data_IF_692797392057
#
_entry.id   IF_692797392057
#
_cell.length_a   1.000
_cell.length_b   1.000
_cell.length_c   1.000
_cell.angle_alpha   90.00
_cell.angle_beta   90.00
_cell.angle_gamma   90.00
#
_symmetry.space_group_name_H-M   'P 1'
#
loop_
_entity.id
_entity.type
_entity.pdbx_description
1 polymer ?
#
# COMPACT_ATOMS: atom_id res chain seq x y z
N UNK A 1 -3.91 3.32 16.68
CA UNK A 1 -5.47 3.83 15.72
C UNK A 1 -5.56 5.40 15.63
N UNK A 2 -5.54 5.83 14.69
CA UNK A 2 -5.77 7.30 13.71
C UNK A 2 -7.02 7.93 15.04
N UNK A 3 -7.00 8.76 15.46
CA UNK A 3 -7.81 9.65 16.07
C UNK A 3 -8.95 10.34 15.07
N UNK A 4 -9.75 9.92 15.56
CA UNK A 4 -11.03 10.75 14.40
C UNK A 4 -11.05 12.12 14.70
N UNK A 5 -11.21 12.59 13.32
CA UNK A 5 -10.64 14.16 12.93
C UNK A 5 -12.32 14.79 13.88
N UNK A 6 -11.94 15.91 14.83
CA UNK A 6 -12.94 16.65 15.16
C UNK A 6 -13.24 17.78 14.69
N UNK A 7 -11.92 18.75 13.80
CA UNK A 7 -12.52 19.86 13.10
C UNK A 7 -11.28 20.12 12.40
N UNK A 8 -10.93 21.23 11.75
CA UNK A 8 -10.12 21.35 10.73
C UNK A 8 -9.70 23.49 11.61
N UNK A 9 -8.31 23.80 11.84
CA UNK A 9 -8.22 24.87 12.13
C UNK A 9 -8.40 26.23 11.23
N UNK A 10 -8.86 27.17 11.39
CA UNK A 10 -8.96 28.23 10.70
C UNK A 10 -8.30 28.70 9.86
N UNK A 11 -6.88 28.61 10.40
CA UNK A 11 -5.47 27.81 9.08
C UNK A 11 -6.06 27.05 8.13
N UNK A 12 -6.19 26.01 8.71
CA UNK A 12 -6.38 25.00 7.54
C UNK A 12 -7.57 25.36 7.08
N UNK A 13 -8.39 25.82 7.23
CA UNK A 13 -9.64 26.25 6.25
C UNK A 13 -9.30 27.14 4.98
N UNK A 14 -8.48 28.04 6.05
CA UNK A 14 -8.04 29.17 4.64
C UNK A 14 -6.87 29.06 3.90
N UNK A 15 -6.53 27.63 4.23
CA UNK A 15 -4.76 27.34 3.07
C UNK A 15 -5.87 26.12 2.48
N UNK A 16 -7.09 25.57 2.97
CA UNK A 16 -7.62 24.34 2.17
C UNK A 16 -8.75 25.34 0.90
N UNK A 17 -9.38 26.03 1.43
CA UNK A 17 -9.68 27.47 0.00
C UNK A 17 -9.13 28.08 -0.73
N UNK A 18 -7.70 28.25 -0.20
CA UNK A 18 -7.06 29.03 -1.03
C UNK A 18 -5.96 28.20 -2.53
N UNK A 19 -6.46 26.88 -2.15
CA UNK A 19 -5.19 25.78 -2.79
C UNK A 19 -6.26 24.60 -3.19
N UNK A 20 -6.86 24.15 -2.97
CA UNK A 20 -7.86 22.97 -3.57
C UNK A 20 -9.41 23.01 -3.42
N UNK A 21 -9.99 22.45 -4.41
CA UNK A 21 -11.09 22.57 -5.05
C UNK A 21 -11.97 20.98 -4.03
N UNK A 22 -11.44 20.52 -3.14
CA UNK A 22 -12.12 19.58 -1.97
C UNK A 22 -12.83 20.32 -0.64
N UNK A 23 -13.83 20.31 -0.49
CA UNK A 23 -14.70 21.15 0.56
C UNK A 23 -13.77 20.90 1.93
N UNK A 24 -14.49 21.06 2.90
CA UNK A 24 -14.00 20.90 4.22
C UNK A 24 -14.98 19.67 4.61
N UNK A 25 -16.05 19.57 4.56
CA UNK A 25 -16.83 18.20 5.31
C UNK A 25 -16.15 16.99 3.87
N UNK A 26 -15.89 16.90 3.24
CA UNK A 26 -15.08 16.36 2.40
C UNK A 26 -14.25 15.47 2.96
N UNK A 27 -13.14 16.54 2.63
CA UNK A 27 -12.13 16.13 3.58
C UNK A 27 -12.09 15.74 4.98
N UNK A 28 -12.95 16.21 5.78
CA UNK A 28 -13.38 15.32 7.16
C UNK A 28 -13.61 13.96 7.19
N UNK A 29 -14.45 14.00 5.82
CA UNK A 29 -14.93 12.68 5.80
C UNK A 29 -14.11 11.61 5.34
N UNK A 30 -13.24 11.81 4.37
CA UNK A 30 -11.86 10.92 3.76
C UNK A 30 -11.08 10.98 4.99
N UNK A 31 -10.68 12.04 5.91
CA UNK A 31 -9.70 11.50 6.90
C UNK A 31 -10.60 10.59 7.67
N UNK A 32 -11.80 10.21 8.36
CA UNK A 32 -12.70 9.70 8.99
C UNK A 32 -13.08 8.66 8.57
N UNK A 33 -13.26 8.14 7.67
CA UNK A 33 -13.13 6.97 6.62
C UNK A 33 -12.12 6.02 6.93
N UNK A 34 -11.03 6.72 7.83
CA UNK A 34 -9.56 5.58 7.65
C UNK A 34 -8.80 5.14 6.68
N UNK A 35 -9.01 6.11 5.47
CA UNK A 35 -8.19 6.05 4.15
C UNK A 35 -7.07 6.85 4.37
N UNK A 36 -6.28 7.54 5.52
CA UNK A 36 -5.45 8.17 5.41
C UNK A 36 -4.49 7.06 6.52
N UNK A 37 -3.19 7.19 5.78
CA UNK A 37 -1.99 6.91 6.58
C UNK A 37 -0.97 7.73 7.39
N UNK A 38 -0.48 6.99 8.27
CA UNK A 38 0.54 7.96 8.94
C UNK A 38 1.79 8.00 8.30
N UNK A 39 2.61 8.80 7.59
CA UNK A 39 3.62 8.69 6.97
C UNK A 39 5.01 9.66 8.56
N UNK A 40 3.94 10.47 9.58
CA UNK A 40 5.16 11.24 10.49
C UNK A 40 4.98 11.46 11.24
N UNK A 41 5.51 12.00 12.39
CA UNK A 41 5.01 12.65 13.58
C UNK A 41 6.37 13.35 13.95
N UNK A 42 5.70 14.08 14.52
CA UNK A 42 6.89 15.22 15.32
C UNK A 42 7.08 14.15 16.52
N UNK A 43 8.33 14.66 17.05
CA UNK A 43 9.09 13.74 18.55
C UNK A 43 8.64 14.75 19.67
N UNK A 44 8.72 15.95 19.37
CA UNK A 44 8.34 17.14 20.53
C UNK A 44 7.27 17.81 20.31
N UNK A 45 6.31 17.18 19.54
CA UNK A 45 4.46 17.94 19.75
C UNK A 45 3.85 16.81 19.48
N UNK A 46 2.51 17.03 19.59
CA UNK A 46 1.26 15.56 19.35
C UNK A 46 1.05 15.38 18.01
N UNK A 47 1.59 16.18 16.98
CA UNK A 47 1.68 16.10 15.63
C UNK A 47 1.87 14.82 15.06
N UNK A 48 0.79 14.14 14.20
CA UNK A 48 1.01 13.71 13.43
C UNK A 48 1.03 14.10 12.10
N UNK A 49 1.57 13.39 10.91
CA UNK A 49 1.32 14.06 9.57
C UNK A 49 0.75 12.37 8.84
N UNK A 50 -0.53 12.87 7.98
CA UNK A 50 -1.73 12.02 7.61
C UNK A 50 -1.64 12.11 6.12
N UNK A 51 -0.96 11.19 5.50
CA UNK A 51 -0.94 10.98 3.67
C UNK A 51 -2.36 10.59 3.58
N UNK A 52 -3.23 10.95 2.59
CA UNK A 52 -4.43 10.75 2.12
C UNK A 52 -4.63 10.96 0.26
N UNK A 53 -4.85 10.07 -0.50
CA UNK A 53 -5.52 10.12 -1.99
C UNK A 53 -6.90 10.53 -1.64
N UNK A 54 -6.66 12.05 -2.25
CA UNK A 54 -7.97 12.79 -2.91
C UNK A 54 -8.28 12.69 -4.19
N UNK A 55 -9.39 11.95 -4.15
CA UNK A 55 -10.19 12.06 -5.81
C UNK A 55 -10.64 12.65 -6.48
N UNK A 56 -11.13 13.78 -5.98
CA UNK A 56 -11.69 15.44 -6.31
C UNK A 56 -10.52 16.27 -7.22
N UNK A 57 -9.14 16.01 -6.03
CA UNK A 57 -7.48 16.89 -6.57
C UNK A 57 -6.90 15.89 -7.73
N UNK A 58 -7.28 14.36 -7.22
CA UNK A 58 -6.85 13.57 -8.63
C UNK A 58 -5.09 13.55 -7.68
N UNK A 59 -4.69 13.70 -6.46
CA UNK A 59 -3.74 13.85 -5.57
C UNK A 59 -3.00 13.58 -4.17
N UNK A 60 -2.30 13.52 -4.03
CA UNK A 60 -1.97 12.77 -2.47
C UNK A 60 -1.71 14.65 -1.21
N UNK A 61 -2.80 14.32 -0.41
CA UNK A 61 -2.73 15.40 0.38
C UNK A 61 -1.89 14.86 1.58
N UNK A 62 -1.49 15.77 2.79
CA UNK A 62 -0.78 15.85 3.53
C UNK A 62 -1.71 16.36 4.67
N UNK A 63 -2.00 16.17 5.67
CA UNK A 63 -2.84 16.55 6.89
C UNK A 63 -2.16 16.63 8.12
N UNK A 64 -1.55 17.69 8.75
CA UNK A 64 -1.16 17.82 10.03
C UNK A 64 -2.25 17.88 11.35
N UNK A 65 -2.27 16.73 11.90
CA UNK A 65 -3.65 16.80 12.76
C UNK A 65 -2.48 16.95 14.15
N UNK A 66 -3.24 17.27 15.55
CA UNK A 66 -3.04 17.13 16.65
C UNK A 66 -3.68 16.23 17.05
N UNK A 67 -2.99 14.93 17.77
CA UNK A 67 -3.57 14.06 18.28
C UNK A 67 -4.21 13.43 19.59
N UNK A 68 -4.00 15.22 20.55
CA UNK A 68 -4.90 15.18 21.78
C UNK A 68 -6.29 16.11 21.50
N UNK A 69 -6.19 16.78 20.48
CA UNK A 69 -8.23 17.17 19.95
C UNK A 69 -8.61 16.75 19.03
N UNK A 70 -7.79 16.25 17.84
CA UNK A 70 -8.49 15.98 16.72
C UNK A 70 -8.36 16.75 15.72
N UNK A 71 -7.74 18.16 16.01
CA UNK A 71 -7.90 19.03 15.11
C UNK A 71 -7.01 19.06 13.86
N UNK A 72 -7.04 19.16 12.39
CA UNK A 72 -6.41 19.39 11.35
C UNK A 72 -5.74 20.93 11.64
N UNK A 73 -4.54 20.94 11.67
CA UNK A 73 -3.55 22.54 11.40
C UNK A 73 -3.44 22.57 10.45
N UNK A 74 -3.21 21.91 9.57
CA UNK A 74 -3.05 22.48 8.04
C UNK A 74 -3.13 21.52 7.46
N UNK A 75 -3.34 21.49 5.81
CA UNK A 75 -3.25 20.96 4.90
C UNK A 75 -2.51 21.10 3.83
N UNK A 76 -1.32 20.36 3.05
CA UNK A 76 -0.50 20.71 2.26
C UNK A 76 -1.10 19.41 0.96
N UNK A 77 -0.13 20.42 -0.19
CA UNK A 77 0.24 19.36 -1.22
C UNK A 77 1.54 18.28 -0.74
N UNK A 78 1.54 17.06 -1.40
CA UNK A 78 2.70 16.36 -0.96
C UNK A 78 4.00 16.96 -1.18
N UNK A 79 3.77 17.54 -2.44
CA UNK A 79 5.58 18.63 -3.00
C UNK A 79 5.57 19.65 -1.90
N UNK A 80 4.78 20.36 -1.26
CA UNK A 80 4.62 21.22 -0.42
C UNK A 80 5.68 20.57 1.29
N UNK A 81 5.17 19.29 1.18
CA UNK A 81 5.15 18.38 2.08
C UNK A 81 6.68 18.06 2.11
N UNK A 82 7.16 17.49 0.98
CA UNK A 82 8.29 16.87 0.94
C UNK A 82 9.63 18.03 1.15
N UNK A 83 9.29 19.47 0.39
CA UNK A 83 9.62 20.53 0.10
C UNK A 83 9.94 20.83 1.99
N UNK A 84 9.05 21.02 2.46
CA UNK A 84 9.49 21.99 3.49
C UNK A 84 9.23 21.03 5.18
N UNK A 85 9.36 19.31 4.81
CA UNK A 85 9.74 18.86 6.03
C UNK A 85 10.16 17.47 5.18
N UNK A 86 11.12 17.72 4.47
CA UNK A 86 12.09 16.52 4.41
C UNK A 86 12.90 16.02 5.07
N UNK A 87 12.87 16.79 6.63
CA UNK A 87 13.60 16.23 7.65
C UNK A 87 13.19 15.11 8.40
N UNK A 88 11.48 15.23 8.34
CA UNK A 88 10.63 14.20 8.95
C UNK A 88 10.94 13.21 8.76
N UNK A 89 10.58 12.83 7.12
CA UNK A 89 10.23 11.89 6.49
C UNK A 89 10.99 11.47 4.92
N UNK A 90 11.38 11.12 4.72
CA UNK A 90 12.48 10.42 3.45
C UNK A 90 11.07 10.18 2.61
N UNK A 91 11.55 11.18 1.00
CA UNK A 91 10.30 10.51 -0.05
C UNK A 91 10.52 8.65 -0.05
N UNK A 92 11.45 7.87 0.06
CA UNK A 92 11.54 6.82 0.15
C UNK A 92 10.10 6.05 1.41
N UNK A 93 9.83 7.13 2.24
CA UNK A 93 8.92 6.82 3.44
C UNK A 93 7.72 6.97 2.87
N UNK A 94 7.30 7.49 2.49
CA UNK A 94 6.40 8.40 1.68
C UNK A 94 5.92 7.20 0.70
N UNK A 95 6.95 6.99 -0.42
CA UNK A 95 6.37 6.20 -1.52
C UNK A 95 6.15 4.79 -0.91
N UNK A 96 7.01 3.84 -0.18
CA UNK A 96 6.50 2.97 0.58
C UNK A 96 4.96 2.80 0.94
N UNK A 97 4.33 3.76 1.90
CA UNK A 97 2.97 4.45 2.07
C UNK A 97 2.29 4.01 0.64
N UNK A 98 2.64 5.22 -0.05
CA UNK A 98 1.44 5.19 -1.34
C UNK A 98 1.19 3.76 -1.84
N UNK A 99 2.33 2.62 -1.83
CA UNK A 99 2.22 1.76 -2.43
C UNK A 99 1.56 0.72 -1.44
N UNK A 100 1.56 0.93 -0.29
CA UNK A 100 0.84 0.05 0.64
C UNK A 100 -0.83 0.78 0.56
N UNK A 101 -0.81 2.08 0.57
CA UNK A 101 -2.72 2.41 -0.12
C UNK A 101 -2.93 1.68 -1.26
N UNK A 102 -1.92 2.00 -2.67
CA UNK A 102 -2.31 1.71 -3.89
C UNK A 102 -2.81 -0.03 -3.51
N UNK A 103 -1.92 -0.65 -3.12
CA UNK A 103 -2.10 -2.61 -2.45
C UNK A 103 -4.01 -2.86 -1.78
N UNK A 104 -3.97 -1.68 -0.61
CA UNK A 104 -5.10 -1.74 -0.03
C UNK A 104 -6.24 -0.81 -1.13
N UNK A 105 -6.29 -0.78 -1.81
CA UNK A 105 -7.49 0.00 -2.54
C UNK A 105 -7.65 1.86 -2.18
N UNK A 106 -6.61 2.08 -1.62
CA UNK A 106 -6.97 3.51 -0.72
C UNK A 106 -6.23 4.53 -2.34
N UNK A 107 -5.96 4.32 -3.01
CA UNK A 107 -5.05 4.98 -3.85
C UNK A 107 -5.08 4.12 -5.04
N UNK A 108 -5.08 4.90 -6.57
CA UNK A 108 -5.16 4.36 -7.87
C UNK A 108 -4.23 3.52 -8.51
N UNK A 109 -4.03 2.92 -9.05
CA UNK A 109 -2.78 1.95 -9.40
C UNK A 109 -1.90 2.50 -9.89
N UNK A 110 -2.08 3.67 -10.68
CA UNK A 110 -0.96 4.47 -11.25
C UNK A 110 -0.29 5.42 -10.47
N UNK A 111 -0.71 5.32 -9.19
CA UNK A 111 0.18 5.92 -8.02
C UNK A 111 1.48 4.92 -7.67
N UNK A 112 1.29 3.91 -7.87
CA UNK A 112 2.18 2.63 -7.71
C UNK A 112 3.20 2.86 -8.41
N UNK A 113 4.37 2.88 -7.55
CA UNK A 113 6.11 2.97 -8.24
C UNK A 113 6.74 0.98 -7.76
N UNK A 114 6.71 0.76 -8.80
CA UNK A 114 7.75 -1.01 -8.45
C UNK A 114 9.35 -0.60 -7.43
N UNK A 115 9.94 -1.30 -7.11
CA UNK A 115 11.32 -1.25 -6.95
C UNK A 115 11.28 -0.36 -5.61
N UNK A 116 10.33 -0.07 -4.66
CA UNK A 116 10.99 0.28 -3.65
C UNK A 116 11.67 -0.59 -2.34
N UNK A 117 12.59 -0.43 -2.11
CA UNK A 117 13.31 -1.54 -1.66
C UNK A 117 12.44 -2.16 -0.57
N UNK A 118 12.40 -3.54 -0.06
CA UNK A 118 12.33 -4.44 0.40
C UNK A 118 10.70 -5.16 0.42
N UNK A 119 10.12 -4.64 -0.75
CA UNK A 119 8.47 -4.68 -1.92
C UNK A 119 8.94 -6.19 -1.75
N UNK A 120 7.97 -7.19 -1.35
CA UNK A 120 7.94 -8.39 -1.62
C UNK A 120 6.24 -9.01 -1.87
N UNK A 121 5.90 -9.65 -2.30
CA UNK A 121 4.70 -10.44 -2.13
C UNK A 121 4.87 -11.70 -1.17
N UNK A 122 3.67 -11.51 -0.38
CA UNK A 122 3.74 -13.15 0.81
C UNK A 122 3.14 -14.07 -0.27
N UNK A 123 3.36 -15.29 -0.64
CA UNK A 123 3.07 -16.18 -1.13
C UNK A 123 2.57 -17.65 -0.87
N UNK A 124 1.30 -18.09 -1.04
CA UNK A 124 0.58 -18.85 -0.43
C UNK A 124 -0.18 -19.86 -1.54
N UNK A 125 0.19 -21.23 -1.32
CA UNK A 125 -0.23 -22.17 -1.57
C UNK A 125 -1.56 -23.45 -0.58
N UNK A 126 -2.25 -22.97 -1.85
CA UNK A 126 -3.52 -24.42 -1.20
C UNK A 126 -2.91 -26.02 -1.56
N UNK A 127 -3.76 -26.64 -0.59
CA UNK A 127 -2.90 -27.87 -0.75
C UNK A 127 -4.17 -29.07 -0.50
N UNK A 128 -4.01 -29.98 -1.87
CA UNK A 128 -5.65 -30.90 -1.90
C UNK A 128 -5.48 -32.16 -1.05
N UNK A 129 -4.12 -32.43 0.11
CA UNK A 129 -4.22 -33.30 0.82
C UNK A 129 -4.95 -32.80 2.23
N UNK A 130 -4.43 -31.41 2.65
CA UNK A 130 -5.03 -30.64 4.17
C UNK A 130 -5.89 -29.93 3.82
N UNK A 131 -6.39 -29.59 2.82
CA UNK A 131 -7.22 -28.35 2.69
C UNK A 131 -7.00 -27.20 3.28
N UNK A 132 -5.81 -26.80 3.69
CA UNK A 132 -4.97 -25.48 4.76
C UNK A 132 -4.21 -25.13 3.53
N UNK A 133 -4.34 -23.23 3.86
CA UNK A 133 -3.23 -22.37 2.61
C UNK A 133 -1.65 -22.65 3.44
N UNK A 134 -1.20 -23.49 2.80
CA UNK A 134 0.42 -23.07 3.22
C UNK A 134 0.94 -21.67 3.27
N UNK A 135 1.80 -21.14 4.15
CA UNK A 135 2.44 -19.87 3.57
C UNK A 135 3.97 -20.59 3.16
N UNK A 136 4.15 -20.18 1.67
CA UNK A 136 5.52 -20.57 1.10
C UNK A 136 6.86 -19.62 1.41
N UNK A 137 6.02 -18.25 1.50
CA UNK A 137 6.94 -17.07 2.24
C UNK A 137 6.99 -15.97 1.76
N UNK A 138 8.12 -15.32 1.16
CA UNK A 138 8.57 -13.67 0.88
C UNK A 138 8.83 -14.31 -0.24
N UNK A 139 8.43 -14.06 -1.27
CA UNK A 139 8.94 -13.67 -2.86
C UNK A 139 9.25 -12.55 -3.16
N UNK A 140 10.50 -12.22 -3.55
CA UNK A 140 11.50 -10.73 -3.66
C UNK A 140 11.46 -10.36 -5.15
N UNK A 141 11.44 -11.04 -6.15
CA UNK A 141 12.20 -11.08 -7.47
C UNK A 141 11.40 -10.13 -8.04
N UNK A 142 10.89 -9.69 -9.29
CA UNK A 142 10.39 -8.69 -10.11
C UNK A 142 9.03 -8.69 -10.74
N UNK A 143 8.65 -7.79 -9.35
CA UNK A 143 6.75 -7.69 -9.44
C UNK A 143 6.98 -6.02 -10.46
N UNK A 144 6.03 -6.40 -11.60
CA UNK A 144 5.62 -5.54 -12.68
C UNK A 144 4.46 -5.18 -12.59
N UNK A 145 3.60 -5.26 -11.88
CA UNK A 145 2.08 -5.31 -11.53
C UNK A 145 1.51 -4.86 -10.33
N UNK A 146 0.58 -4.14 -9.76
CA UNK A 146 -0.23 -4.35 -8.84
C UNK A 146 -1.21 -5.84 -8.83
N UNK A 147 -1.38 -6.25 -9.83
CA UNK A 147 -2.30 -7.08 -10.31
C UNK A 147 -1.14 -8.78 -10.36
N UNK A 148 -1.20 -9.23 -9.09
CA UNK A 148 -0.03 -10.18 -8.92
C UNK A 148 -0.54 -11.45 -9.38
N UNK A 149 -2.17 -11.65 -10.30
CA UNK A 149 -2.10 -12.66 -11.39
C UNK A 149 -0.52 -12.39 -12.26
N UNK A 150 -0.54 -11.45 -12.76
CA UNK A 150 0.81 -11.69 -13.44
C UNK A 150 1.81 -12.28 -12.99
N UNK A 151 2.13 -12.47 -11.84
CA UNK A 151 3.52 -13.32 -11.47
C UNK A 151 3.36 -14.48 -12.34
N UNK A 152 2.15 -15.23 -12.50
CA UNK A 152 1.83 -16.49 -13.42
C UNK A 152 2.74 -16.56 -14.51
N UNK A 153 3.16 -15.19 -15.24
CA UNK A 153 3.96 -15.23 -16.29
C UNK A 153 5.23 -15.33 -16.17
N UNK A 154 5.86 -15.65 -14.96
CA UNK A 154 7.25 -15.79 -14.96
C UNK A 154 7.19 -17.06 -14.12
N UNK A 155 8.57 -17.85 -15.34
CA UNK A 155 8.87 -18.82 -15.10
C UNK A 155 9.40 -18.82 -13.51
N UNK A 156 10.33 -17.77 -13.06
CA UNK A 156 11.43 -17.68 -11.81
C UNK A 156 10.34 -17.99 -10.71
N UNK A 157 9.03 -17.26 -10.84
CA UNK A 157 8.32 -17.21 -9.51
C UNK A 157 7.89 -18.85 -9.55
N UNK A 158 7.32 -19.93 -10.61
CA UNK A 158 7.08 -21.16 -10.17
C UNK A 158 8.83 -21.93 -10.11
N UNK A 159 9.26 -21.47 -10.18
CA UNK A 159 10.49 -21.96 -9.99
C UNK A 159 10.57 -21.88 -8.44
N UNK A 160 10.57 -21.07 -8.27
CA UNK A 160 10.58 -20.57 -6.44
C UNK A 160 9.59 -21.23 -5.91
N UNK A 161 8.37 -21.25 -6.28
CA UNK A 161 7.24 -22.01 -5.56
C UNK A 161 7.21 -23.18 -5.69
N UNK A 162 7.72 -24.75 -6.62
CA UNK A 162 7.82 -25.36 -6.57
C UNK A 162 9.26 -26.03 -5.80
N UNK A 163 10.27 -24.87 -5.75
CA UNK A 163 11.45 -25.10 -4.73
C UNK A 163 10.99 -25.22 -3.14
N UNK A 164 10.68 -23.69 -2.71
CA UNK A 164 9.60 -23.69 -1.81
C UNK A 164 8.32 -24.67 -1.01
N UNK A 165 7.79 -25.14 -2.22
CA UNK A 165 6.59 -26.44 -1.52
C UNK A 165 7.50 -27.30 -1.32
N UNK A 166 8.49 -27.97 -1.84
CA UNK A 166 9.22 -28.96 -1.51
C UNK A 166 9.99 -28.84 -0.44
N UNK A 167 10.71 -28.15 -0.46
CA UNK A 167 11.18 -27.64 1.33
C UNK A 167 10.68 -27.78 2.20
N UNK A 168 8.99 -27.54 2.02
CA UNK A 168 8.08 -27.33 3.30
C UNK A 168 7.27 -28.85 3.17
N UNK A 169 7.97 -29.37 2.58
CA UNK A 169 7.20 -31.22 2.62
C UNK A 169 5.95 -31.73 1.66
N UNK A 170 5.89 -30.65 1.00
CA UNK A 170 4.73 -30.20 -0.03
C UNK A 170 4.80 -31.93 -1.05
N UNK A 171 4.23 -31.86 -2.07
CA UNK A 171 4.64 -32.43 -3.64
C UNK A 171 3.87 -31.04 -4.61
N UNK A 172 4.15 -31.12 -5.65
CA UNK A 172 4.10 -30.54 -6.52
C UNK A 172 2.15 -30.71 -6.93
N UNK A 173 1.80 -32.01 -7.52
CA UNK A 173 1.01 -32.71 -7.47
C UNK A 173 -0.77 -32.39 -6.38
N UNK A 174 0.35 -32.19 -5.30
CA UNK A 174 -0.77 -31.81 -4.16
C UNK A 174 -0.92 -30.10 -3.82
N UNK A 175 -0.43 -29.34 -5.04
CA UNK A 175 -0.85 -28.16 -4.64
C UNK A 175 -2.06 -27.66 -5.47
N UNK A 176 -2.88 -27.47 -5.35
CA UNK A 176 -4.52 -26.96 -5.94
C UNK A 176 -4.12 -25.68 -6.52
N UNK A 177 -3.60 -24.61 -5.89
CA UNK A 177 -3.78 -23.06 -6.37
C UNK A 177 -2.62 -22.04 -5.78
N UNK A 178 -2.15 -21.19 -6.12
CA UNK A 178 -1.37 -20.37 -5.89
C UNK A 178 -1.79 -19.48 -5.62
N UNK A 179 -1.51 -18.13 -4.72
CA UNK A 179 -2.30 -17.28 -4.00
C UNK A 179 -0.95 -15.98 -3.21
N UNK A 180 -1.33 -15.08 -3.67
CA UNK A 180 -0.20 -14.06 -3.22
C UNK A 180 -0.96 -12.64 -2.90
N UNK A 181 0.12 -11.52 -2.14
CA UNK A 181 -0.78 -10.36 -1.30
C UNK A 181 0.49 -9.61 -1.24
N UNK A 182 0.29 -8.53 -1.44
CA UNK A 182 1.45 -7.16 -0.79
C UNK A 182 0.84 -7.04 0.49
N UNK A 183 2.15 -6.26 0.87
CA UNK A 183 1.82 -6.09 2.72
C UNK A 183 0.51 -5.26 2.51
N UNK A 184 -0.34 -5.45 3.22
CA UNK A 184 -1.65 -4.40 3.47
C UNK A 184 -2.98 -4.21 2.66
N UNK A 185 -2.42 -5.65 1.20
CA UNK A 185 -3.28 -5.64 0.38
C UNK A 185 -3.96 -6.52 0.65
N UNK A 186 -4.97 -7.24 -0.15
CA UNK A 186 -5.82 -8.25 -0.39
C UNK A 186 -5.06 -9.50 -1.09
N UNK A 187 -5.26 -10.89 -0.64
CA UNK A 187 -5.01 -12.04 -1.44
C UNK A 187 -5.44 -12.12 -2.90
N UNK A 188 -4.71 -12.56 -3.88
CA UNK A 188 -4.97 -12.45 -5.23
C UNK A 188 -4.74 -13.80 -5.88
N UNK A 189 -5.34 -14.22 -6.64
CA UNK A 189 -5.17 -15.58 -7.46
C UNK A 189 -4.14 -15.50 -8.45
N UNK A 190 -2.95 -16.69 -8.36
CA UNK A 190 -1.92 -16.40 -9.37
C UNK A 190 -2.23 -17.59 -9.96
N UNK A 191 -2.57 -17.60 -11.64
CA UNK A 191 -2.54 -18.34 -12.47
C UNK A 191 -1.28 -18.96 -13.22
N UNK A 192 -1.33 -20.64 -13.08
CA UNK A 192 -0.03 -21.00 -13.68
C UNK A 192 -0.42 -20.96 -15.35
N UNK A 193 0.25 -19.87 -15.80
CA UNK A 193 0.75 -19.98 -17.04
C UNK A 193 1.26 -20.88 -17.78
N UNK A 194 0.73 -22.18 -18.69
CA UNK A 194 1.51 -23.14 -19.36
C UNK A 194 2.50 -22.29 -19.89
N UNK A 195 3.86 -22.61 -19.78
CA UNK A 195 4.47 -22.25 -20.58
C UNK A 195 4.94 -23.27 -21.67
N UNK A 196 4.24 -23.10 -22.71
CA UNK A 196 4.39 -23.69 -23.77
C UNK A 196 6.28 -24.43 -23.74
N UNK A 197 6.01 -25.55 -23.49
CA UNK A 197 7.08 -26.44 -23.10
C UNK A 197 8.42 -25.86 -24.57
N UNK A 198 9.38 -25.74 -24.41
CA UNK A 198 10.44 -25.40 -25.65
C UNK A 198 10.38 -26.49 -26.51
N UNK A 199 9.49 -26.24 -28.08
CA UNK A 199 9.56 -26.90 -29.06
C UNK A 199 11.13 -27.15 -29.27
N UNK A 200 11.83 -28.38 -28.50
CA UNK A 200 13.23 -28.76 -29.06
C UNK A 200 13.04 -28.97 -30.52
#
# INVERSE_FOLDING_TARGET
MLRKISSLSAHAQMRLTERFSISTDELVRLLNTGLGKRIGHSLETHLIHILLWCPIEKAFLVCIQDVLNGIVLTVLTLDMYIRDYARNVTERRIQKVINMMVHAGMAPAAAWRPGVMDEYVTVFALRKSTSYLLSLGRWRGAVTSVDLGKLGELPEFWEWVARTTLARGGTLEDVLSVSARFSGGELQHVPYCDFQKPVF
#
